data_IF_657407206940
#
_entry.id   IF_657407206940
#
_cell.length_a   1.000
_cell.length_b   1.000
_cell.length_c   1.000
_cell.angle_alpha   90.00
_cell.angle_beta   90.00
_cell.angle_gamma   90.00
#
_symmetry.space_group_name_H-M   'P 1'
#
loop_
_entity.id
_entity.type
_entity.pdbx_description
1 polymer ?
#
# COMPACT_ATOMS: atom_id res chain seq x y z
N UNK A 1 21.33 20.79 -28.37
CA UNK A 1 21.03 19.81 -28.20
C UNK A 1 21.47 18.97 -26.83
N UNK A 2 21.60 19.15 -25.73
CA UNK A 2 23.09 18.65 -24.68
C UNK A 2 22.26 18.55 -23.64
N UNK A 3 21.70 19.77 -22.86
CA UNK A 3 21.13 20.11 -21.75
C UNK A 3 19.78 19.74 -21.97
N UNK A 4 18.81 19.48 -22.55
CA UNK A 4 17.67 18.89 -23.06
C UNK A 4 17.58 17.29 -22.52
N UNK A 5 18.20 16.65 -22.62
CA UNK A 5 18.95 15.37 -22.68
C UNK A 5 19.07 14.79 -21.33
N UNK A 6 19.81 16.06 -20.68
CA UNK A 6 20.14 15.62 -19.38
C UNK A 6 19.76 16.02 -18.33
N UNK A 7 18.16 17.49 -18.58
CA UNK A 7 17.05 17.57 -18.05
C UNK A 7 16.12 16.24 -17.92
N UNK A 8 15.98 15.93 -19.72
CA UNK A 8 14.88 14.80 -19.32
C UNK A 8 15.81 13.57 -18.38
N UNK A 9 17.15 12.84 -18.60
CA UNK A 9 17.37 12.32 -18.07
C UNK A 9 17.33 11.82 -16.20
N UNK A 10 17.39 13.61 -15.62
CA UNK A 10 16.92 13.65 -14.37
C UNK A 10 15.68 13.43 -14.03
N UNK A 11 15.13 14.28 -15.06
CA UNK A 11 13.39 14.03 -14.44
C UNK A 11 13.28 12.55 -14.16
N UNK A 12 13.44 11.52 -15.08
CA UNK A 12 12.78 10.20 -15.31
C UNK A 12 13.86 9.59 -14.08
N UNK A 13 15.03 10.41 -13.31
CA UNK A 13 15.44 9.58 -12.22
C UNK A 13 15.00 9.98 -11.23
N UNK A 14 14.63 11.19 -11.30
CA UNK A 14 13.81 11.51 -9.81
C UNK A 14 12.16 10.65 -9.56
N UNK A 15 11.27 10.66 -11.12
CA UNK A 15 10.12 10.12 -10.63
C UNK A 15 10.36 8.23 -10.30
N UNK A 16 11.30 7.99 -10.92
CA UNK A 16 11.85 6.65 -10.62
C UNK A 16 11.95 6.49 -8.61
N UNK A 17 13.21 6.89 -8.74
CA UNK A 17 13.42 7.20 -7.15
C UNK A 17 12.35 7.08 -6.46
N UNK A 18 11.41 8.48 -6.79
CA UNK A 18 10.04 8.48 -5.72
C UNK A 18 9.00 7.13 -5.82
N UNK A 19 8.60 6.89 -7.11
CA UNK A 19 8.19 5.55 -7.41
C UNK A 19 8.14 4.54 -6.19
N UNK A 20 9.57 4.41 -6.36
CA UNK A 20 10.53 3.20 -6.06
C UNK A 20 10.09 3.33 -4.50
N UNK A 21 10.67 4.53 -3.87
CA UNK A 21 10.44 4.82 -2.42
C UNK A 21 8.95 4.70 -1.95
N UNK A 22 8.25 5.03 -2.82
CA UNK A 22 6.76 4.63 -2.30
C UNK A 22 5.93 3.73 -2.86
N UNK A 23 6.90 2.71 -3.38
CA UNK A 23 6.22 1.10 -3.52
C UNK A 23 7.22 0.28 -2.32
N UNK A 24 8.17 0.85 -1.72
CA UNK A 24 8.81 0.37 -0.59
C UNK A 24 8.07 0.58 0.72
N UNK A 25 7.65 1.95 1.11
CA UNK A 25 6.72 2.01 1.86
C UNK A 25 5.73 1.93 1.77
N UNK A 26 4.87 1.15 0.72
CA UNK A 26 3.40 0.50 1.16
C UNK A 26 3.89 -0.73 1.16
N UNK A 27 4.82 -1.32 0.92
CA UNK A 27 5.11 -2.92 1.32
C UNK A 27 5.67 -2.90 2.77
N UNK A 28 6.34 -2.22 3.15
CA UNK A 28 6.89 -1.69 4.52
C UNK A 28 5.40 -1.64 5.62
N UNK A 29 4.38 -1.43 5.00
CA UNK A 29 2.62 -1.23 5.80
C UNK A 29 2.96 0.16 5.85
N UNK A 30 3.88 1.13 5.64
CA UNK A 30 3.53 2.65 6.00
C UNK A 30 2.51 3.79 5.35
N UNK A 31 1.88 2.83 5.13
CA UNK A 31 1.03 3.39 4.31
C UNK A 31 -0.56 2.33 4.69
N UNK A 32 -1.01 2.46 6.09
CA UNK A 32 -2.27 1.54 6.66
C UNK A 32 -3.12 2.77 6.40
N UNK A 33 -3.38 4.24 6.30
CA UNK A 33 -4.50 4.62 6.16
C UNK A 33 -5.04 4.66 4.53
N UNK A 34 -6.33 4.00 4.31
CA UNK A 34 -7.07 4.47 2.97
C UNK A 34 -7.06 5.52 2.27
N UNK A 35 -7.08 6.72 2.94
CA UNK A 35 -7.03 7.94 2.54
C UNK A 35 -5.91 9.07 2.22
N UNK A 36 -4.87 8.20 2.84
CA UNK A 36 -3.50 8.97 2.72
C UNK A 36 -3.36 7.82 1.64
N UNK A 37 -3.67 6.67 1.12
CA UNK A 37 -3.24 6.03 -0.38
C UNK A 37 -4.12 6.57 -1.35
N UNK A 38 -5.30 6.76 -0.98
CA UNK A 38 -6.12 7.65 -1.86
C UNK A 38 -5.70 8.71 -2.51
N UNK A 39 -4.88 9.83 -1.69
CA UNK A 39 -4.45 10.85 -1.98
C UNK A 39 -2.92 10.96 -2.85
N UNK A 40 -1.88 9.69 -2.22
CA UNK A 40 -1.06 9.03 -2.93
C UNK A 40 -1.42 8.90 -4.58
N UNK A 41 -2.65 7.92 -4.59
CA UNK A 41 -2.66 7.46 -6.31
C UNK A 41 -3.16 8.73 -6.97
N UNK A 42 -3.85 10.19 -6.12
CA UNK A 42 -3.94 10.87 -7.03
C UNK A 42 -2.52 12.07 -7.77
N UNK A 43 -1.64 11.57 -6.49
CA UNK A 43 -0.04 12.44 -7.10
C UNK A 43 0.76 11.60 -8.28
N UNK A 44 0.01 10.16 -8.01
CA UNK A 44 0.70 9.27 -8.78
C UNK A 44 0.10 9.93 -9.97
N UNK A 45 -1.38 10.06 -10.53
CA UNK A 45 -2.02 10.52 -11.40
C UNK A 45 -1.49 11.60 -12.60
N UNK A 46 -1.25 12.58 -11.31
CA UNK A 46 -0.79 13.87 -11.70
C UNK A 46 0.86 13.65 -12.13
N UNK A 47 1.43 13.09 -11.41
CA UNK A 47 3.19 12.53 -12.01
C UNK A 47 3.13 11.88 -13.21
N UNK A 48 2.19 10.98 -13.51
CA UNK A 48 2.11 10.43 -15.01
C UNK A 48 1.57 11.58 -16.21
N UNK A 49 0.91 11.76 -15.62
CA UNK A 49 0.23 13.60 -16.66
C UNK A 49 1.77 14.02 -17.00
N UNK A 50 2.74 14.84 -16.30
CA UNK A 50 3.70 15.28 -16.58
C UNK A 50 4.85 14.62 -17.57
N UNK A 51 4.50 13.14 -17.06
CA UNK A 51 5.25 12.21 -18.13
C UNK A 51 5.20 11.96 -19.38
N UNK A 52 3.64 12.02 -19.59
CA UNK A 52 2.81 11.92 -20.75
C UNK A 52 3.69 12.52 -22.10
N UNK A 53 4.35 13.21 -21.75
CA UNK A 53 4.99 13.80 -23.47
C UNK A 53 6.46 12.75 -23.51
N UNK A 54 7.28 12.26 -22.53
CA UNK A 54 7.70 11.49 -22.91
C UNK A 54 8.24 10.40 -23.47
N UNK A 55 6.62 9.23 -23.16
CA UNK A 55 6.29 8.19 -23.20
C UNK A 55 6.44 8.12 -24.95
N UNK A 56 6.55 8.89 -25.51
CA UNK A 56 6.55 8.74 -27.01
C UNK A 56 7.68 8.03 -27.44
N UNK A 57 8.85 9.09 -27.06
CA UNK A 57 10.11 9.25 -27.05
C UNK A 57 11.72 8.12 -26.34
N UNK A 58 10.79 7.87 -25.43
CA UNK A 58 11.76 7.69 -23.98
C UNK A 58 10.81 6.03 -23.46
N UNK A 59 11.44 4.87 -23.98
CA UNK A 59 11.31 3.48 -23.55
C UNK A 59 11.54 3.39 -21.95
N UNK A 60 12.11 4.39 -21.42
CA UNK A 60 12.03 4.37 -19.67
C UNK A 60 11.04 5.11 -19.57
N UNK A 61 10.49 6.13 -19.96
CA UNK A 61 9.20 6.87 -19.50
C UNK A 61 8.07 6.22 -19.69
N UNK A 62 8.11 4.69 -20.38
CA UNK A 62 6.97 4.20 -21.05
C UNK A 62 7.03 3.34 -19.77
N UNK A 63 8.13 2.89 -19.28
CA UNK A 63 8.29 1.84 -18.35
C UNK A 63 7.91 2.49 -16.86
N UNK A 64 8.27 3.34 -16.65
CA UNK A 64 8.17 4.41 -15.66
C UNK A 64 6.72 4.75 -14.99
N UNK A 65 5.43 4.71 -16.43
CA UNK A 65 4.66 5.00 -16.27
C UNK A 65 3.88 3.65 -16.45
N UNK A 66 4.14 2.80 -17.09
CA UNK A 66 3.56 1.53 -16.43
C UNK A 66 4.05 1.18 -14.87
N UNK A 67 4.41 1.50 -14.41
CA UNK A 67 5.21 0.45 -12.86
C UNK A 67 4.28 1.54 -12.26
N UNK A 68 4.17 3.03 -12.54
CA UNK A 68 3.40 4.20 -11.97
C UNK A 68 1.75 3.83 -11.82
N UNK A 69 1.14 3.34 -13.11
CA UNK A 69 0.08 2.67 -12.94
C UNK A 69 -0.28 1.63 -12.21
N UNK A 70 0.66 0.16 -12.02
CA UNK A 70 0.89 -0.46 -11.28
C UNK A 70 0.50 -0.07 -9.60
N UNK A 71 1.59 0.50 -9.12
CA UNK A 71 1.28 1.14 -7.88
C UNK A 71 -0.01 1.83 -7.59
N UNK A 72 -0.74 2.83 -8.53
CA UNK A 72 -1.71 2.91 -8.31
C UNK A 72 -2.83 1.76 -8.14
N UNK A 73 -2.77 1.19 -8.61
CA UNK A 73 -3.85 -0.22 -8.78
C UNK A 73 -3.23 -0.83 -7.01
N UNK A 74 -2.18 -0.84 -6.76
CA UNK A 74 -1.70 -1.50 -5.60
C UNK A 74 -2.35 -0.66 -4.37
N UNK A 75 -1.79 0.60 -4.50
CA UNK A 75 -2.50 2.22 -3.14
C UNK A 75 -4.08 1.21 -2.97
N UNK A 76 -4.76 1.49 -4.20
CA UNK A 76 -6.46 1.17 -4.15
C UNK A 76 -6.78 -0.30 -3.62
N UNK A 77 -5.92 -0.71 -4.22
CA UNK A 77 -6.30 -2.61 -4.03
C UNK A 77 -6.73 -2.32 -2.11
N UNK A 78 -8.03 -2.24 -1.73
CA UNK A 78 -8.79 -2.89 -0.55
C UNK A 78 -8.06 -4.50 -0.10
N UNK A 79 -7.74 -4.92 -0.76
CA UNK A 79 -7.51 -6.64 -0.54
C UNK A 79 -7.31 -7.05 0.82
N UNK A 80 -5.65 -6.04 0.96
CA UNK A 80 -4.93 -5.80 2.01
C UNK A 80 -5.31 -5.41 3.33
N UNK A 81 -6.17 -4.46 3.63
CA UNK A 81 -6.98 -3.46 4.49
C UNK A 81 -8.08 -4.94 5.19
N UNK A 82 -8.77 -5.45 3.92
CA UNK A 82 -9.47 -6.24 4.50
C UNK A 82 -8.95 -7.79 5.20
N UNK A 83 -8.18 -8.14 4.64
CA UNK A 83 -7.23 -9.19 5.18
C UNK A 83 -6.89 -8.75 6.85
N UNK A 84 -6.02 -7.78 6.46
CA UNK A 84 -5.86 -7.48 8.25
C UNK A 84 -7.13 -7.43 9.29
N UNK A 85 -8.41 -6.67 8.66
CA UNK A 85 -9.52 -6.91 9.30
C UNK A 85 -9.51 -8.03 9.77
N UNK A 86 -9.84 -8.87 8.75
CA UNK A 86 -10.17 -10.26 9.12
C UNK A 86 -9.10 -11.07 10.25
N UNK A 87 -7.70 -11.06 9.95
CA UNK A 87 -6.93 -11.36 11.12
C UNK A 87 -6.94 -10.74 12.57
N UNK A 88 -7.70 -9.29 12.47
CA UNK A 88 -7.78 -9.16 14.10
C UNK A 88 -9.15 -9.26 14.39
N UNK A 89 -10.11 -9.59 13.60
CA UNK A 89 -11.60 -10.50 13.88
C UNK A 89 -11.12 -11.65 14.31
N UNK A 90 -10.53 -12.16 13.44
CA UNK A 90 -10.41 -13.61 14.28
C UNK A 90 -9.24 -13.97 15.36
N UNK A 91 -8.26 -13.09 15.69
CA UNK A 91 -7.88 -12.91 16.78
C UNK A 91 -8.69 -12.40 18.68
N UNK A 92 -9.77 -11.34 18.06
CA UNK A 92 -10.11 -10.64 19.10
C UNK A 92 -11.57 -12.05 19.08
N UNK A 93 -11.97 -12.88 18.25
CA UNK A 93 -13.15 -14.52 18.36
C UNK A 93 -12.01 -15.48 19.71
N UNK A 94 -10.92 -15.71 19.68
CA UNK A 94 -10.20 -16.17 19.70
C UNK A 94 -9.94 -15.79 21.21
N UNK A 95 -9.80 -14.68 21.64
CA UNK A 95 -9.48 -14.18 22.76
C UNK A 95 -11.06 -14.36 23.59
N UNK A 96 -11.76 -13.68 22.87
CA UNK A 96 -13.19 -13.88 23.56
C UNK A 96 -13.64 -15.63 23.73
N UNK A 97 -13.27 -16.50 23.30
CA UNK A 97 -13.51 -17.88 23.36
C UNK A 97 -12.84 -18.53 24.80
N UNK A 98 -11.28 -18.02 24.60
CA UNK A 98 -10.46 -18.24 25.70
C UNK A 98 -10.73 -17.83 27.40
N UNK A 99 -11.42 -16.45 27.06
CA UNK A 99 -12.35 -15.97 28.55
C UNK A 99 -13.17 -16.71 28.60
N UNK A 100 -14.16 -16.89 27.77
CA UNK A 100 -15.65 -17.74 28.32
C UNK A 100 -15.15 -19.16 28.49
N UNK A 101 -14.04 -19.90 27.51
CA UNK A 101 -13.64 -20.96 28.15
C UNK A 101 -13.69 -21.07 30.37
N UNK A 102 -12.89 -20.12 30.27
CA UNK A 102 -11.73 -19.95 31.59
C UNK A 102 -13.05 -19.47 32.65
N UNK A 103 -14.23 -18.95 32.46
CA UNK A 103 -15.11 -18.76 32.88
C UNK A 103 -16.08 -19.62 33.48
N UNK A 104 -16.12 -20.78 32.37
CA UNK A 104 -16.76 -21.94 32.78
C UNK A 104 -15.34 -22.97 33.63
N UNK A 105 -14.74 -22.92 33.15
CA UNK A 105 -13.91 -24.00 34.64
C UNK A 105 -14.24 -23.42 35.82
N UNK A 106 -14.04 -22.46 35.96
CA UNK A 106 -14.06 -21.31 37.66
C UNK A 106 -15.36 -22.13 38.12
N UNK A 107 -16.18 -21.83 37.16
CA UNK A 107 -17.40 -22.32 37.64
C UNK A 107 -18.43 -23.67 38.09
N UNK A 108 -17.19 -24.44 37.43
CA UNK A 108 -17.64 -26.23 37.31
C UNK A 108 -16.79 -26.43 39.23
N UNK A 109 -15.72 -25.52 40.05
CA UNK A 109 -15.42 -25.76 41.32
C UNK A 109 -15.82 -25.34 42.14
N UNK A 110 -16.90 -25.17 42.12
CA UNK A 110 -18.25 -24.41 43.23
C UNK A 110 -19.72 -25.40 43.24
N UNK A 111 -19.35 -26.43 42.87
CA UNK A 111 -20.45 -27.28 42.97
C UNK A 111 -20.66 -27.70 44.10
N UNK A 112 -21.86 -28.08 44.69
CA UNK A 112 -21.74 -27.88 46.41
C UNK A 112 -21.11 -29.52 46.93
N UNK A 113 -21.12 -29.83 47.81
CA UNK A 113 -20.77 -31.43 48.19
C UNK A 113 -21.95 -31.87 49.26
#
# INVERSE_FOLDING_TARGET
>A
MRNDDTIQSDVLSYFTSEFRALEERLKSGGLDDYRERVLMSQKISEAVHLLSPYVRSDPRARHLVRTAESLKKNLLSVREIIVKQLLQQKEQQTLLQAIIARKKTTRQMDGPC
#
